data_IF_264159462118
#
_entry.id   IF_264159462118
#
_cell.length_a   1.000
_cell.length_b   1.000
_cell.length_c   1.000
_cell.angle_alpha   90.00
_cell.angle_beta   90.00
_cell.angle_gamma   90.00
#
_symmetry.space_group_name_H-M   'P 1'
#
loop_
_entity.id
_entity.type
_entity.pdbx_description
1 polymer ?
#
# COMPACT_ATOMS: atom_id res chain seq x y z
N UNK A 1 -8.74 27.00 -3.81
CA UNK A 1 -8.06 28.13 -2.66
C UNK A 1 -9.26 29.15 -3.21
N UNK A 2 -8.88 29.77 -4.61
CA UNK A 2 -9.30 31.19 -4.80
C UNK A 2 -11.05 31.01 -4.73
N UNK A 3 -11.44 30.20 -4.92
CA UNK A 3 -12.87 29.86 -5.16
C UNK A 3 -13.45 29.95 -3.51
N UNK A 4 -13.11 28.75 -2.89
CA UNK A 4 -13.28 28.85 -1.28
C UNK A 4 -13.26 30.21 -0.61
N UNK A 5 -12.45 31.05 -0.88
CA UNK A 5 -11.75 32.43 0.02
C UNK A 5 -12.93 33.16 -0.99
N UNK A 6 -14.03 33.15 -2.37
CA UNK A 6 -14.87 33.92 -2.38
C UNK A 6 -16.11 33.76 -1.70
N UNK A 7 -16.60 32.44 -1.89
CA UNK A 7 -17.48 31.85 -1.40
C UNK A 7 -17.58 32.11 0.11
N UNK A 8 -16.54 32.01 1.42
CA UNK A 8 -16.62 32.20 2.33
C UNK A 8 -16.12 33.64 2.73
N UNK A 9 -15.98 34.48 1.92
CA UNK A 9 -15.60 36.30 2.39
C UNK A 9 -14.43 36.52 3.07
N UNK A 10 -13.35 35.51 2.63
CA UNK A 10 -12.03 35.54 3.28
C UNK A 10 -10.65 35.34 2.31
N UNK A 11 -9.77 35.99 3.28
CA UNK A 11 -8.54 35.90 2.37
C UNK A 11 -7.91 34.31 2.28
N UNK A 12 -7.21 34.08 0.82
CA UNK A 12 -6.94 33.29 0.69
C UNK A 12 -5.58 32.23 1.75
N UNK A 13 -4.96 33.51 2.38
CA UNK A 13 -4.44 32.71 3.64
C UNK A 13 -5.05 32.41 5.17
N UNK A 14 -6.67 32.94 5.00
CA UNK A 14 -7.15 32.48 5.98
C UNK A 14 -7.60 30.99 5.67
N UNK A 15 -8.12 30.94 4.48
CA UNK A 15 -8.62 29.71 3.73
C UNK A 15 -7.47 28.49 3.89
N UNK A 16 -6.02 28.42 3.39
CA UNK A 16 -5.17 27.76 3.90
C UNK A 16 -4.71 27.55 4.90
N UNK A 17 -4.78 28.23 5.78
CA UNK A 17 -4.51 28.24 7.72
C UNK A 17 -5.72 27.57 8.01
N UNK A 18 -7.22 27.59 8.14
CA UNK A 18 -8.23 26.83 7.94
C UNK A 18 -8.60 25.32 7.32
N UNK A 19 -7.82 25.22 6.25
CA UNK A 19 -7.48 23.93 5.53
C UNK A 19 -6.05 23.39 6.71
N UNK A 20 -5.18 23.87 6.30
CA UNK A 20 -3.95 23.25 7.73
C UNK A 20 -4.56 22.61 9.42
N UNK A 21 -5.05 23.61 9.65
CA UNK A 21 -5.73 23.27 11.04
C UNK A 21 -6.35 22.41 10.93
N UNK A 22 -7.78 22.35 10.10
CA UNK A 22 -8.80 20.81 10.04
C UNK A 22 -7.67 19.64 9.88
N UNK A 23 -6.93 19.54 8.78
CA UNK A 23 -6.77 18.58 8.65
C UNK A 23 -5.34 18.10 9.87
N UNK A 24 -4.93 18.64 10.39
CA UNK A 24 -3.83 18.33 11.47
C UNK A 24 -4.64 17.88 12.69
N UNK A 25 -6.31 18.69 13.13
CA UNK A 25 -7.13 18.23 14.02
C UNK A 25 -7.47 16.78 13.28
N UNK A 26 -8.13 16.67 12.58
CA UNK A 26 -8.06 15.08 11.78
C UNK A 26 -7.58 14.47 11.80
N UNK A 27 -6.43 14.69 11.89
CA UNK A 27 -4.89 13.74 12.13
C UNK A 27 -4.78 13.08 13.71
N UNK A 28 -4.85 14.23 14.59
CA UNK A 28 -4.78 14.20 16.12
C UNK A 28 -6.01 13.75 16.34
N UNK A 29 -6.76 13.55 16.36
CA UNK A 29 -8.19 13.02 16.85
C UNK A 29 -8.54 11.47 16.40
N UNK A 30 -8.30 11.25 14.36
CA UNK A 30 -8.39 10.34 14.19
C UNK A 30 -7.73 9.32 14.08
N UNK A 31 -6.29 9.94 13.58
CA UNK A 31 -5.36 8.35 13.53
C UNK A 31 -5.08 7.83 14.81
N UNK A 32 -5.37 7.74 16.36
CA UNK A 32 -5.34 6.96 17.21
C UNK A 32 -6.61 6.00 16.99
N UNK A 33 -7.22 6.24 16.45
CA UNK A 33 -8.74 4.87 16.22
C UNK A 33 -8.57 4.04 14.83
N UNK A 34 -7.99 4.64 13.63
CA UNK A 34 -8.28 4.50 12.52
C UNK A 34 -6.61 4.32 11.93
N UNK A 35 -5.61 4.58 12.52
CA UNK A 35 -4.27 4.21 12.47
C UNK A 35 -3.54 3.98 13.40
N UNK A 36 -3.93 3.21 14.41
CA UNK A 36 -3.14 2.93 15.83
C UNK A 36 -1.84 2.60 15.51
N UNK A 37 -0.80 2.45 16.60
CA UNK A 37 0.11 1.40 16.34
C UNK A 37 -0.08 -0.43 16.37
N UNK A 38 0.48 -0.82 15.47
CA UNK A 38 -0.28 -2.17 15.33
C UNK A 38 0.24 -2.67 16.07
N UNK A 39 -0.47 -3.70 16.83
CA UNK A 39 -0.02 -4.38 18.10
C UNK A 39 0.21 -6.18 17.44
N UNK A 40 1.19 -7.17 18.40
CA UNK A 40 1.15 -8.51 17.48
C UNK A 40 -0.06 -8.89 17.42
N UNK A 41 -1.18 -8.84 18.06
CA UNK A 41 -2.88 -9.26 17.89
C UNK A 41 -3.09 -8.80 16.54
N UNK A 42 -2.82 -7.78 16.13
CA UNK A 42 -3.62 -6.80 15.03
C UNK A 42 -2.51 -7.38 13.50
N UNK A 43 -1.44 -7.82 13.50
CA UNK A 43 -0.61 -8.56 12.50
C UNK A 43 -1.36 -10.33 12.38
N UNK A 44 -1.24 -10.65 13.98
CA UNK A 44 -1.83 -11.99 13.49
C UNK A 44 -3.35 -11.69 12.99
N UNK A 45 -4.06 -10.95 13.33
CA UNK A 45 -5.59 -10.56 12.32
C UNK A 45 -5.33 -10.06 10.84
N UNK A 46 -4.50 -9.25 10.94
CA UNK A 46 -4.05 -8.90 8.69
C UNK A 46 -3.51 -9.86 8.70
N UNK A 47 -2.58 -11.21 8.57
CA UNK A 47 -2.26 -12.28 8.22
C UNK A 47 -3.44 -12.99 8.13
N UNK A 48 -3.90 -13.23 9.15
CA UNK A 48 -5.47 -14.52 9.03
C UNK A 48 -6.16 -13.76 7.53
N UNK A 49 -6.70 -12.31 7.55
CA UNK A 49 -7.43 -12.00 6.55
C UNK A 49 -7.00 -12.02 5.27
N UNK A 50 -5.19 -11.99 5.03
CA UNK A 50 -4.43 -12.19 3.75
C UNK A 50 -4.70 -13.41 3.61
N UNK A 51 -4.72 -14.44 4.18
CA UNK A 51 -4.47 -16.35 4.11
C UNK A 51 -5.98 -16.12 3.56
N UNK A 52 -7.37 -15.92 4.20
CA UNK A 52 -8.77 -16.21 3.70
C UNK A 52 -9.13 -15.27 2.52
N UNK A 53 -8.75 -14.22 2.74
CA UNK A 53 -8.99 -13.28 1.33
C UNK A 53 -7.88 -12.83 0.03
N UNK A 54 -6.44 -13.49 0.49
CA UNK A 54 -5.72 -13.29 -1.05
C UNK A 54 -5.07 -14.48 -1.05
N UNK A 55 -5.21 -15.56 -0.13
CA UNK A 55 -4.44 -16.76 0.15
C UNK A 55 -3.03 -16.71 0.23
N UNK A 56 -2.63 -16.00 0.91
CA UNK A 56 -1.03 -15.53 0.88
C UNK A 56 -0.93 -15.42 2.98
N UNK A 57 0.07 -17.10 3.36
CA UNK A 57 0.39 -17.18 4.29
C UNK A 57 1.01 -16.28 5.16
N UNK A 58 1.06 -15.97 6.69
CA UNK A 58 1.56 -15.31 7.00
C UNK A 58 1.68 -13.40 6.95
N UNK A 59 1.42 -12.86 5.63
CA UNK A 59 1.24 -11.98 5.02
C UNK A 59 0.37 -10.97 6.06
N UNK A 60 0.73 -9.84 6.52
CA UNK A 60 0.31 -8.98 7.68
C UNK A 60 0.07 -7.70 6.39
N UNK A 61 0.50 -7.69 5.51
CA UNK A 61 0.32 -6.08 4.61
C UNK A 61 1.22 -6.27 3.26
N UNK A 62 0.41 -5.32 2.19
CA UNK A 62 0.79 -5.06 1.23
C UNK A 62 1.70 -3.44 1.58
N UNK A 63 2.59 -2.79 0.91
CA UNK A 63 3.30 -2.26 1.02
C UNK A 63 3.65 -1.89 -0.94
N UNK A 64 3.19 -0.24 -0.77
CA UNK A 64 4.16 0.78 -1.66
C UNK A 64 3.95 1.70 -1.66
N UNK A 65 4.99 2.42 -2.11
CA UNK A 65 5.04 3.69 -2.20
C UNK A 65 4.56 4.85 -3.59
N UNK A 66 3.93 5.87 -3.41
CA UNK A 66 3.15 6.76 -4.22
C UNK A 66 3.52 8.18 -4.41
N UNK A 67 4.37 8.63 -5.45
CA UNK A 67 4.34 10.49 -5.74
C UNK A 67 2.98 11.16 -5.39
N UNK A 68 2.93 12.19 -4.55
CA UNK A 68 1.59 13.00 -4.53
C UNK A 68 2.18 14.15 -4.87
N UNK A 69 1.90 14.50 -6.12
CA UNK A 69 2.01 15.79 -6.99
C UNK A 69 1.68 17.35 -6.09
N UNK A 70 2.72 18.03 -5.86
CA UNK A 70 2.21 19.19 -5.04
C UNK A 70 3.06 19.98 -6.08
N UNK A 71 2.60 21.41 -6.04
CA UNK A 71 2.82 22.76 -6.85
C UNK A 71 4.24 22.92 -6.50
N UNK A 72 5.27 23.24 -7.22
CA UNK A 72 6.78 23.13 -6.82
C UNK A 72 7.04 24.27 -5.42
N UNK A 73 7.15 23.75 -4.73
CA UNK A 73 7.66 24.75 -3.60
C UNK A 73 8.72 25.55 -3.97
N UNK A 74 8.85 26.82 -2.94
CA UNK A 74 9.45 27.94 -3.44
C UNK A 74 10.74 27.89 -2.65
N UNK A 75 11.74 28.06 -3.40
CA UNK A 75 13.26 27.80 -2.57
C UNK A 75 13.90 26.40 -2.55
N UNK A 76 13.37 25.60 -2.96
CA UNK A 76 13.90 24.12 -2.86
C UNK A 76 14.85 23.37 -4.24
N UNK A 77 14.92 24.14 -4.84
CA UNK A 77 15.84 23.71 -5.90
C UNK A 77 14.88 22.05 -6.48
N UNK A 78 15.58 21.37 -6.83
CA UNK A 78 15.38 19.93 -7.23
C UNK A 78 15.18 18.81 -6.30
N UNK A 79 15.18 19.23 -4.76
CA UNK A 79 15.12 18.33 -3.73
C UNK A 79 13.37 17.52 -4.12
N UNK A 80 12.49 18.15 -4.46
CA UNK A 80 10.85 17.81 -4.38
C UNK A 80 10.48 17.25 -6.05
N UNK A 81 11.43 17.43 -6.71
CA UNK A 81 11.72 17.32 -8.71
C UNK A 81 12.30 16.10 -8.85
N UNK A 82 11.13 15.09 -8.97
CA UNK A 82 11.28 13.67 -9.32
C UNK A 82 11.58 13.18 -10.62
N UNK A 83 12.16 12.10 -11.24
CA UNK A 83 12.66 11.99 -12.57
C UNK A 83 11.21 11.83 -13.73
N UNK A 84 10.32 12.38 -13.33
CA UNK A 84 8.84 12.86 -14.53
C UNK A 84 8.66 14.30 -14.39
N UNK A 85 9.98 15.38 -13.86
CA UNK A 85 9.76 16.51 -14.58
C UNK A 85 8.58 17.39 -13.32
N UNK A 86 8.09 16.50 -12.18
CA UNK A 86 6.58 17.00 -10.94
C UNK A 86 7.81 17.25 -10.01
N UNK A 87 6.97 18.01 -9.34
CA UNK A 87 7.10 18.48 -7.61
C UNK A 87 5.84 17.22 -6.99
N UNK A 88 6.97 16.84 -6.17
CA UNK A 88 6.05 15.47 -5.22
C UNK A 88 6.42 15.28 -3.68
N UNK A 89 5.36 14.70 -3.08
CA UNK A 89 6.06 14.19 -1.62
C UNK A 89 5.66 13.07 -1.69
N UNK A 90 6.07 12.27 -0.73
CA UNK A 90 6.07 10.66 -1.47
C UNK A 90 5.67 10.26 -0.01
N UNK A 91 4.42 9.32 -0.53
CA UNK A 91 3.69 8.65 0.61
C UNK A 91 4.33 6.94 0.48
N UNK A 92 4.65 6.83 1.75
CA UNK A 92 5.22 5.17 1.58
C UNK A 92 4.00 4.86 2.27
N UNK A 93 3.26 3.76 2.21
CA UNK A 93 1.68 2.96 3.22
C UNK A 93 2.53 1.72 3.35
N UNK A 94 1.75 0.72 4.27
CA UNK A 94 1.41 -0.37 4.01
C UNK A 94 -0.33 -0.35 4.19
N UNK A 95 -0.78 -1.22 3.75
CA UNK A 95 -2.06 -1.94 4.54
C UNK A 95 -2.44 -3.51 4.22
N UNK A 96 -3.92 -3.64 5.33
CA UNK A 96 -4.01 -4.96 5.40
C UNK A 96 -5.00 -5.46 4.52
N UNK A 97 -5.63 -6.38 4.81
CA UNK A 97 -6.24 -7.19 3.41
C UNK A 97 -7.63 -6.47 2.95
N UNK A 98 -7.93 -5.70 3.90
CA UNK A 98 -9.32 -5.17 3.29
C UNK A 98 -9.24 -3.45 3.13
N UNK A 99 -7.80 -3.45 2.45
CA UNK A 99 -7.71 -2.16 2.15
C UNK A 99 -7.60 -0.74 2.92
N UNK A 100 -7.55 -1.32 4.25
CA UNK A 100 -7.28 -0.51 5.26
C UNK A 100 -5.47 0.00 5.45
N UNK A 101 -5.28 1.31 5.18
CA UNK A 101 -3.88 1.64 5.58
C UNK A 101 -3.40 1.42 7.02
N UNK A 102 -2.28 0.70 7.41
CA UNK A 102 -1.88 0.11 8.75
C UNK A 102 -0.96 0.66 9.02
N UNK A 103 0.36 0.84 8.32
CA UNK A 103 1.28 1.86 8.20
C UNK A 103 1.40 2.94 7.70
N UNK A 104 2.08 4.17 8.13
CA UNK A 104 2.26 5.17 6.99
C UNK A 104 3.49 5.83 7.34
N UNK A 105 3.73 6.42 6.14
CA UNK A 105 5.07 7.84 6.09
C UNK A 105 5.08 8.82 4.93
N UNK A 106 4.79 9.75 5.40
CA UNK A 106 4.32 10.98 4.71
C UNK A 106 5.66 12.26 4.84
N UNK A 107 5.75 12.47 3.26
CA UNK A 107 6.66 14.02 3.24
C UNK A 107 7.62 13.46 3.03
N UNK A 108 8.54 12.34 2.76
CA UNK A 108 9.46 12.11 2.09
C UNK A 108 9.83 12.77 0.46
N UNK A 109 11.35 13.36 0.16
CA UNK A 109 11.20 13.69 -0.43
C UNK A 109 11.58 12.97 -2.19
N UNK A 110 10.33 13.84 -2.89
CA UNK A 110 9.89 13.14 -4.60
C UNK A 110 11.02 12.80 -5.13
N UNK A 111 12.53 13.23 -4.69
CA UNK A 111 13.61 12.53 -5.79
C UNK A 111 14.61 11.05 -4.77
N UNK A 112 13.51 10.84 -3.96
CA UNK A 112 14.12 9.85 -2.93
C UNK A 112 13.61 8.84 -4.00
N UNK A 113 14.38 7.45 -4.32
CA UNK A 113 13.68 6.00 -4.47
C UNK A 113 13.28 5.47 -3.42
N UNK A 114 11.82 4.85 -3.64
CA UNK A 114 11.19 3.94 -2.39
C UNK A 114 12.22 3.02 -1.79
N UNK A 115 13.54 3.01 -1.96
CA UNK A 115 14.14 2.12 -0.68
C UNK A 115 14.87 2.37 0.10
N UNK A 116 15.04 4.18 -0.60
CA UNK A 116 15.44 4.99 0.27
C UNK A 116 14.23 5.85 1.45
N UNK A 117 13.54 5.81 0.56
CA UNK A 117 12.21 6.37 1.48
C UNK A 117 11.80 5.30 2.66
N UNK A 118 11.57 3.85 2.01
CA UNK A 118 11.33 2.85 2.88
C UNK A 118 11.92 2.86 4.02
N UNK A 119 13.62 2.73 3.76
CA UNK A 119 14.93 2.82 4.80
C UNK A 119 15.00 3.59 5.51
N UNK A 120 14.55 5.00 5.24
CA UNK A 120 14.42 6.41 6.21
C UNK A 120 12.87 6.39 6.43
N UNK A 121 12.01 5.70 6.68
CA UNK A 121 10.36 5.66 7.05
C UNK A 121 10.56 5.48 8.51
N UNK A 122 9.60 6.27 9.42
CA UNK A 122 9.69 5.90 10.93
C UNK A 122 9.51 4.15 10.80
N UNK A 123 8.46 3.78 10.33
CA UNK A 123 7.92 2.17 10.54
C UNK A 123 9.01 1.31 9.76
N UNK A 124 10.06 1.75 8.46
CA UNK A 124 10.96 1.06 7.61
C UNK A 124 12.10 0.84 8.93
N UNK A 125 12.57 1.80 9.75
CA UNK A 125 13.59 2.14 10.76
C UNK A 125 13.10 1.33 12.04
N UNK A 126 12.39 0.80 12.49
CA UNK A 126 11.25 0.38 13.28
C UNK A 126 10.74 -0.61 13.05
N UNK A 127 11.00 -1.36 11.77
CA UNK A 127 11.53 -2.85 11.55
C UNK A 127 12.71 -3.16 11.18
N UNK A 128 13.68 -2.49 10.82
CA UNK A 128 15.11 -2.89 11.05
C UNK A 128 15.60 -3.07 12.35
N UNK A 129 15.09 -2.35 13.54
CA UNK A 129 15.48 -2.04 14.60
C UNK A 129 14.40 -3.23 15.65
N UNK A 130 13.78 -4.00 14.69
CA UNK A 130 12.64 -4.36 15.58
C UNK A 130 11.68 -4.31 16.64
N UNK A 131 11.45 -2.84 16.21
CA UNK A 131 10.89 -2.35 17.38
C UNK A 131 9.34 -2.47 16.77
N UNK A 132 8.85 -2.92 15.75
CA UNK A 132 7.24 -3.42 15.60
C UNK A 132 7.39 -4.70 16.39
N UNK A 133 5.94 -5.09 16.93
CA UNK A 133 5.86 -6.32 17.74
C UNK A 133 5.34 -7.24 16.86
N UNK A 134 5.91 -7.73 15.73
CA UNK A 134 5.77 -8.47 14.85
C UNK A 134 5.98 -10.01 15.58
N UNK A 135 4.51 -11.02 15.55
CA UNK A 135 4.43 -12.15 16.23
C UNK A 135 6.11 -13.16 15.75
N UNK A 136 6.12 -14.00 16.46
CA UNK A 136 6.94 -14.68 16.23
C UNK A 136 6.25 -15.92 15.49
N UNK A 137 7.62 -16.16 14.04
CA UNK A 137 6.83 -17.50 13.06
C UNK A 137 6.36 -18.33 13.82
N UNK A 138 5.03 -18.59 13.21
CA UNK A 138 4.14 -19.19 12.89
C UNK A 138 4.18 -20.64 11.75
N UNK A 139 3.68 -21.58 11.83
CA UNK A 139 3.71 -22.13 10.69
C UNK A 139 2.84 -21.83 9.97
N UNK A 140 3.70 -22.29 8.55
CA UNK A 140 2.63 -22.45 7.35
C UNK A 140 1.06 -23.62 7.57
N UNK A 141 0.19 -22.82 6.96
CA UNK A 141 -0.93 -23.80 7.11
C UNK A 141 -1.24 -25.72 6.59
N UNK A 142 -1.17 -26.31 7.30
CA UNK A 142 -1.33 -27.31 7.37
C UNK A 142 0.38 -28.20 7.19
N UNK A 143 0.67 -27.56 8.08
CA UNK A 143 2.74 -27.67 7.80
C UNK A 143 3.38 -27.57 9.43
N UNK A 144 4.26 -28.32 9.29
CA UNK A 144 4.79 -27.57 10.77
C UNK A 144 5.95 -26.55 10.55
N UNK A 145 6.24 -26.39 9.10
CA UNK A 145 7.37 -24.91 8.77
C UNK A 145 6.76 -24.02 9.42
N UNK A 146 7.79 -23.80 10.04
CA UNK A 146 8.01 -22.46 10.75
C UNK A 146 8.47 -21.31 9.82
N UNK A 147 8.01 -20.05 9.69
CA UNK A 147 7.87 -18.87 8.62
C UNK A 147 7.30 -17.53 9.44
N UNK A 148 8.29 -16.91 8.97
CA UNK A 148 7.98 -15.67 9.45
C UNK A 148 6.87 -14.68 9.18
N UNK A 149 6.46 -13.97 9.84
CA UNK A 149 5.27 -12.81 9.34
C UNK A 149 5.93 -11.85 8.37
N UNK A 150 5.42 -11.14 7.11
CA UNK A 150 5.89 -10.26 6.63
C UNK A 150 4.81 -9.90 5.95
N UNK A 151 5.62 -8.86 4.78
CA UNK A 151 4.74 -8.19 3.88
C UNK A 151 4.94 -8.01 2.61
N UNK A 152 4.08 -7.98 1.48
CA UNK A 152 4.41 -8.15 -0.03
C UNK A 152 4.85 -6.86 -0.74
N UNK A 153 5.45 -6.95 -1.52
CA UNK A 153 6.35 -5.31 -2.10
C UNK A 153 6.51 -5.91 -3.37
N UNK A 154 6.73 -5.04 -4.34
CA UNK A 154 6.85 -4.74 -5.64
C UNK A 154 8.36 -5.35 -5.78
N UNK A 155 8.69 -5.58 -6.98
CA UNK A 155 10.46 -5.71 -6.87
C UNK A 155 11.44 -5.43 -6.38
N UNK A 156 11.28 -3.67 -7.02
CA UNK A 156 11.91 -2.52 -6.47
C UNK A 156 11.92 -2.88 -4.79
N UNK A 157 11.51 -3.11 -4.01
CA UNK A 157 11.87 -3.19 -2.64
C UNK A 157 12.45 -4.64 -2.15
N UNK A 158 13.95 -3.82 -1.26
CA UNK A 158 14.71 -5.40 -1.01
C UNK A 158 13.81 -6.20 -0.34
N UNK A 159 14.73 -7.66 -0.58
CA UNK A 159 13.86 -8.77 -0.01
C UNK A 159 14.50 -8.81 1.70
N UNK A 160 14.04 -9.05 2.38
CA UNK A 160 14.09 -9.25 3.81
C UNK A 160 12.78 -10.24 4.68
N UNK A 161 13.72 -10.55 5.64
CA UNK A 161 12.62 -11.36 6.12
C UNK A 161 11.38 -11.19 6.57
N UNK A 162 11.03 -9.79 6.53
CA UNK A 162 9.82 -9.40 6.90
C UNK A 162 9.06 -9.07 5.29
N UNK A 163 9.93 -8.99 4.30
CA UNK A 163 9.46 -8.31 2.80
C UNK A 163 9.45 -9.77 1.94
N UNK A 164 8.59 -9.50 1.28
CA UNK A 164 8.32 -10.47 0.32
C UNK A 164 8.53 -10.04 -0.99
N UNK A 165 9.45 -10.38 -1.96
CA UNK A 165 9.44 -9.79 -3.60
C UNK A 165 8.97 -10.40 -4.49
N UNK A 166 8.84 -10.55 -5.86
CA UNK A 166 8.64 -11.40 -6.84
C UNK A 166 10.16 -12.03 -7.18
N UNK A 167 10.16 -13.14 -7.77
CA UNK A 167 11.43 -13.52 -8.72
C UNK A 167 11.81 -12.25 -9.96
N UNK A 168 12.76 -11.98 -9.95
CA UNK A 168 13.03 -10.83 -11.24
C UNK A 168 13.23 -11.37 -12.08
N UNK A 169 13.09 -10.96 -13.15
CA UNK A 169 13.57 -11.51 -14.81
C UNK A 169 12.30 -12.34 -15.42
N UNK A 170 12.37 -12.70 -16.41
CA UNK A 170 11.13 -13.43 -17.67
C UNK A 170 10.95 -14.40 -17.83
N UNK A 171 12.54 -15.27 -17.41
CA UNK A 171 12.74 -17.02 -17.45
C UNK A 171 12.26 -17.44 -16.16
N UNK A 172 11.08 -17.78 -15.48
CA UNK A 172 10.93 -18.67 -14.87
C UNK A 172 10.18 -19.84 -15.01
N UNK A 173 10.44 -20.50 -13.65
CA UNK A 173 9.94 -21.96 -13.75
C UNK A 173 8.39 -21.62 -13.58
N UNK A 174 7.69 -22.56 -12.76
CA UNK A 174 6.42 -22.97 -13.01
C UNK A 174 6.33 -22.85 -11.14
N UNK A 175 7.36 -22.88 -10.62
CA UNK A 175 6.78 -22.76 -9.08
C UNK A 175 7.35 -20.99 -8.83
N UNK A 176 8.01 -20.49 -9.39
CA UNK A 176 8.35 -18.97 -9.48
C UNK A 176 7.38 -18.13 -10.45
N UNK A 177 6.31 -18.88 -11.40
CA UNK A 177 5.44 -17.95 -11.87
C UNK A 177 4.25 -17.92 -10.62
N UNK A 178 4.19 -19.23 -10.22
CA UNK A 178 3.09 -19.59 -9.73
C UNK A 178 2.97 -18.39 -8.27
N UNK A 179 4.25 -18.30 -7.51
CA UNK A 179 5.03 -17.47 -6.58
C UNK A 179 4.61 -16.14 -6.57
N UNK A 180 4.96 -15.24 -8.17
CA UNK A 180 5.18 -14.05 -8.72
C UNK A 180 3.27 -14.15 -9.15
N UNK A 181 2.89 -14.43 -9.40
CA UNK A 181 1.18 -14.73 -9.56
C UNK A 181 0.58 -14.50 -8.10
N UNK A 182 0.58 -15.54 -7.14
CA UNK A 182 0.18 -14.97 -5.82
C UNK A 182 0.53 -14.01 -5.22
N UNK A 183 2.16 -13.10 -4.96
CA UNK A 183 2.08 -12.22 -4.62
C UNK A 183 1.62 -11.14 -5.05
N UNK A 184 1.64 -11.17 -6.66
CA UNK A 184 1.12 -9.96 -7.14
C UNK A 184 -0.33 -9.44 -6.84
N UNK A 185 -0.90 -10.25 -6.58
CA UNK A 185 -2.81 -10.70 -6.03
C UNK A 185 -2.91 -10.10 -4.84
N UNK A 186 -2.00 -10.48 -3.78
CA UNK A 186 -1.81 -9.86 -2.46
C UNK A 186 -1.26 -8.54 -2.65
N UNK A 187 -0.11 -8.16 -3.06
CA UNK A 187 0.22 -6.82 -3.62
C UNK A 187 -1.04 -5.82 -4.19
N UNK A 188 -1.47 -6.26 -4.95
CA UNK A 188 -2.87 -5.03 -5.38
C UNK A 188 -3.90 -4.69 -4.58
N UNK A 189 -3.72 -5.40 -3.17
CA UNK A 189 -4.44 -4.49 -2.07
C UNK A 189 -3.97 -3.04 -2.00
N UNK A 190 -2.51 -2.91 -1.97
CA UNK A 190 -2.10 -1.40 -1.63
C UNK A 190 -2.20 -0.78 -3.05
N UNK A 191 -2.50 -1.07 -4.05
CA UNK A 191 -2.65 -0.38 -5.64
C UNK A 191 -4.32 0.02 -5.27
N UNK A 192 -5.58 -1.24 -5.04
CA UNK A 192 -6.90 -0.62 -5.09
C UNK A 192 -7.02 0.17 -3.37
N UNK A 193 -6.25 -0.10 -2.67
CA UNK A 193 -6.21 0.99 -1.41
C UNK A 193 -6.20 2.84 -1.74
N UNK A 194 -4.87 2.88 -2.25
CA UNK A 194 -4.41 4.11 -3.21
C UNK A 194 -5.30 4.36 -4.16
N UNK A 195 -6.08 3.82 -4.91
CA UNK A 195 -7.68 3.81 -6.06
C UNK A 195 -8.36 4.26 -5.26
N UNK A 196 -8.95 3.40 -4.33
CA UNK A 196 -10.25 3.68 -3.11
C UNK A 196 -10.05 5.47 -3.24
N UNK A 197 -8.53 5.56 -2.46
CA UNK A 197 -8.22 7.13 -1.67
C UNK A 197 -8.10 8.31 -2.31
N UNK A 198 -7.94 7.81 -3.80
CA UNK A 198 -7.89 9.59 -4.66
C UNK A 198 -9.37 9.00 -5.67
N UNK A 199 -9.90 8.29 -5.82
CA UNK A 199 -11.78 7.89 -6.16
C UNK A 199 -12.63 8.85 -5.44
N UNK A 200 -11.88 8.55 -4.13
CA UNK A 200 -12.65 9.14 -3.15
C UNK A 200 -12.82 10.65 -2.67
N UNK A 201 -11.67 10.60 -2.84
CA UNK A 201 -10.76 12.29 -2.34
C UNK A 201 -10.37 13.11 -3.46
N UNK A 202 -11.09 13.44 -4.32
CA UNK A 202 -10.78 14.25 -5.52
C UNK A 202 -9.62 15.34 -5.46
N UNK A 203 -9.12 15.77 -3.92
CA UNK A 203 -8.02 16.64 -4.13
C UNK A 203 -6.53 15.73 -4.74
N UNK A 204 -6.58 14.30 -4.57
CA UNK A 204 -5.49 13.88 -5.26
C UNK A 204 -5.14 13.09 -6.36
N UNK A 205 -6.77 13.99 -7.13
CA UNK A 205 -6.47 13.59 -8.47
C UNK A 205 -6.46 14.87 -9.41
N UNK A 206 -5.60 15.81 -8.38
CA UNK A 206 -5.37 16.93 -9.05
C UNK A 206 -4.02 17.79 -8.30
N UNK A 207 -3.14 17.96 -9.18
CA UNK A 207 -1.97 18.63 -8.50
C UNK A 207 -2.33 19.55 -7.66
N UNK A 208 -1.65 19.16 -6.04
CA UNK A 208 -2.14 20.01 -5.07
C UNK A 208 -1.35 21.19 -4.67
N UNK A 209 -2.02 22.53 -4.92
CA UNK A 209 -1.59 23.47 -4.97
C UNK A 209 -1.38 24.03 -3.56
N UNK A 210 -0.76 23.57 -2.78
CA UNK A 210 -0.25 24.38 -1.28
C UNK A 210 1.18 24.28 -1.06
N UNK A 211 1.66 24.79 -0.02
CA UNK A 211 2.75 24.70 0.69
C UNK A 211 2.94 23.20 1.17
N UNK A 212 4.35 22.70 0.92
CA UNK A 212 5.05 21.33 1.19
C UNK A 212 4.07 20.32 2.91
N UNK A 213 4.01 21.56 4.08
CA UNK A 213 3.68 21.05 5.31
C UNK A 213 1.89 20.95 4.85
N UNK A 214 1.17 22.08 4.36
CA UNK A 214 -0.11 21.78 4.27
C UNK A 214 -1.04 20.92 3.44
N UNK A 215 0.28 20.59 2.27
CA UNK A 215 0.15 19.00 1.36
C UNK A 215 0.15 17.55 2.16
N UNK A 216 0.90 17.16 3.05
CA UNK A 216 1.43 16.16 3.71
C UNK A 216 -0.11 16.35 4.76
N UNK A 217 0.14 17.46 5.85
CA UNK A 217 -1.67 17.38 6.22
C UNK A 217 -2.91 16.90 5.58
N UNK A 218 -2.91 17.70 4.08
CA UNK A 218 -4.25 17.19 3.58
C UNK A 218 -3.83 15.32 3.31
N UNK A 219 -2.90 14.76 2.78
CA UNK A 219 -2.58 13.32 2.71
C UNK A 219 -2.77 12.65 4.21
N UNK A 220 -2.57 13.05 5.39
CA UNK A 220 -2.84 12.46 6.59
C UNK A 220 -3.80 12.69 7.02
N UNK A 221 -4.83 13.94 6.63
CA UNK A 221 -6.39 13.53 6.81
C UNK A 221 -7.09 12.67 5.67
N UNK A 222 -6.41 12.85 5.32
CA UNK A 222 -7.25 11.81 3.74
C UNK A 222 -7.15 10.07 3.75
N UNK A 223 -5.61 10.17 4.57
CA UNK A 223 -5.93 8.62 5.64
C UNK A 223 -6.28 8.01 6.28
N UNK A 224 -6.60 9.12 7.45
CA UNK A 224 -7.66 8.77 8.59
C UNK A 224 -8.93 8.98 8.38
N UNK A 225 -9.72 9.72 6.93
CA UNK A 225 -10.86 9.35 6.63
C UNK A 225 -11.19 8.72 5.71
N UNK A 226 -10.42 7.92 5.38
CA UNK A 226 -10.23 6.35 4.26
C UNK A 226 -10.22 5.68 5.44
N UNK A 227 -9.38 5.66 6.14
CA UNK A 227 -9.49 4.48 7.36
C UNK A 227 -10.92 4.48 8.08
N UNK A 228 -10.89 5.65 8.68
CA UNK A 228 -12.76 5.74 9.54
C UNK A 228 -13.50 5.17 8.71
N UNK A 229 -13.97 5.73 7.19
CA UNK A 229 -15.01 5.92 6.89
C UNK A 229 -15.38 4.28 6.23
N UNK A 230 -14.37 3.31 6.31
CA UNK A 230 -14.15 2.64 5.44
C UNK A 230 -14.23 1.32 6.80
N UNK A 231 -13.56 1.43 7.54
CA UNK A 231 -13.95 0.62 9.14
C UNK A 231 -15.24 0.51 9.50
N UNK A 232 -15.84 2.01 9.83
CA UNK A 232 -17.19 1.91 9.80
C UNK A 232 -18.20 1.12 8.93
N UNK A 233 -17.43 1.03 7.76
CA UNK A 233 -19.12 0.27 6.86
C UNK A 233 -18.46 -1.42 7.43
N UNK A 234 -17.42 -1.72 7.20
CA UNK A 234 -17.28 -2.93 7.83
C UNK A 234 -17.33 -3.31 9.01
N UNK A 235 -17.46 -2.29 9.89
CA UNK A 235 -18.34 -2.74 11.64
C UNK A 235 -19.67 -3.16 11.28
N UNK A 236 -20.26 -2.73 10.66
CA UNK A 236 -21.69 -2.12 10.58
C UNK A 236 -22.24 -3.40 9.84
N UNK A 237 -21.36 -4.20 9.21
CA UNK A 237 -21.86 -5.04 7.87
C UNK A 237 -22.85 -4.28 7.06
N UNK A 238 -22.62 -3.19 6.75
CA UNK A 238 -23.96 -2.55 6.29
C UNK A 238 -24.25 -3.04 4.47
N UNK A 239 -25.44 -3.56 4.15
CA UNK A 239 -25.58 -4.38 2.82
C UNK A 239 -25.72 -3.49 1.64
N UNK A 240 -25.56 -2.11 2.28
CA UNK A 240 -25.59 -0.76 1.38
C UNK A 240 -24.05 0.09 1.99
N UNK A 241 -23.21 -0.94 1.21
CA UNK A 241 -21.57 0.21 2.18
C UNK A 241 -21.73 1.00 0.65
N UNK A 242 -21.20 2.40 1.00
CA UNK A 242 -21.32 3.68 0.20
C UNK A 242 -19.75 3.69 -0.19
N UNK A 243 -18.58 3.39 0.52
CA UNK A 243 -17.59 4.13 0.00
C UNK A 243 -16.32 3.34 -0.12
N UNK A 244 -16.81 1.86 0.13
CA UNK A 244 -16.30 0.73 -0.88
C UNK A 244 -17.40 -0.44 -1.42
N UNK A 245 -18.37 -0.18 -1.98
CA UNK A 245 -19.32 -0.94 -2.82
C UNK A 245 -18.63 -1.92 -3.28
N UNK A 246 -19.33 -3.13 -3.39
CA UNK A 246 -19.03 -4.32 -4.31
C UNK A 246 -18.81 -3.90 -5.81
N UNK A 247 -17.62 -4.34 -6.00
CA UNK A 247 -16.88 -4.35 -7.61
C UNK A 247 -16.78 -2.88 -7.42
N UNK A 248 -16.32 -2.23 -6.29
CA UNK A 248 -15.23 -0.39 -6.30
C UNK A 248 -14.01 -1.21 -6.29
N UNK A 249 -13.12 -2.10 -5.51
CA UNK A 249 -12.13 -2.67 -6.01
C UNK A 249 -12.04 -3.89 -6.99
N UNK A 250 -10.82 -3.88 -7.61
CA UNK A 250 -10.34 -5.01 -8.47
C UNK A 250 -10.79 -5.98 -7.91
N UNK A 251 -11.57 -7.44 -9.10
CA UNK A 251 -11.85 -8.52 -8.39
C UNK A 251 -11.04 -9.74 -9.32
N UNK A 252 -11.76 -10.94 -9.14
CA UNK A 252 -11.36 -11.86 -10.24
C UNK A 252 -12.10 -12.48 -10.79
N UNK A 253 -12.11 -13.20 -11.96
CA UNK A 253 -12.99 -13.87 -12.50
C UNK A 253 -12.06 -15.51 -11.78
N UNK A 254 -12.92 -16.56 -12.66
CA UNK A 254 -12.86 -17.80 -12.00
C UNK A 254 -11.39 -18.45 -12.90
N UNK A 255 -11.12 -17.52 -13.81
CA UNK A 255 -9.67 -18.00 -14.76
C UNK A 255 -8.45 -17.48 -13.56
N UNK A 256 -8.90 -16.38 -12.90
CA UNK A 256 -8.13 -16.30 -12.50
C UNK A 256 -7.43 -14.72 -12.99
N UNK A 257 -8.22 -14.29 -13.62
CA UNK A 257 -8.16 -12.85 -14.25
C UNK A 257 -8.29 -11.48 -13.68
N UNK A 258 -8.04 -10.80 -13.86
CA UNK A 258 -8.26 -9.07 -13.30
C UNK A 258 -9.37 -8.66 -13.99
N UNK A 259 -10.34 -8.10 -12.97
CA UNK A 259 -11.36 -7.72 -13.55
C UNK A 259 -11.14 -6.00 -12.77
N UNK A 260 -11.43 -5.50 -13.75
CA UNK A 260 -10.80 -3.76 -13.12
C UNK A 260 -12.23 -3.32 -12.06
N UNK A 261 -12.09 -2.71 -10.81
CA UNK A 261 -12.80 -2.09 -10.05
C UNK A 261 -13.55 -0.97 -10.81
N UNK A 262 -14.46 -0.43 -9.83
CA UNK A 262 -15.41 0.86 -10.77
C UNK A 262 -14.18 2.11 -10.16
N UNK A 263 -12.89 2.14 -9.37
CA UNK A 263 -11.93 3.26 -9.00
C UNK A 263 -11.18 3.80 -10.00
N UNK A 264 -10.82 2.70 -11.01
CA UNK A 264 -10.26 2.66 -12.36
C UNK A 264 -11.00 3.96 -13.44
N UNK A 265 -12.37 3.85 -13.02
CA UNK A 265 -13.23 5.00 -13.77
C UNK A 265 -12.49 5.88 -13.92
N UNK A 266 -11.71 6.61 -12.61
CA UNK A 266 -11.29 8.08 -12.04
C UNK A 266 -9.19 7.92 -12.64
N UNK A 267 -8.90 6.37 -13.04
CA UNK A 267 -7.45 6.37 -13.25
C UNK A 267 -6.81 7.18 -14.18
N UNK A 268 -7.38 8.15 -15.06
CA UNK A 268 -6.70 9.01 -16.53
C UNK A 268 -6.62 10.20 -15.17
N UNK A 269 -7.00 10.55 -14.14
CA UNK A 269 -6.92 11.52 -13.51
C UNK A 269 -6.22 11.51 -11.93
N UNK A 270 -5.55 9.86 -11.65
CA UNK A 270 -5.30 9.92 -10.09
C UNK A 270 -3.40 9.95 -10.59
N UNK A 271 -3.31 11.39 -9.49
CA UNK A 271 -1.72 11.59 -9.34
C UNK A 271 -1.00 10.52 -9.08
N UNK A 272 -1.33 9.35 -7.97
CA UNK A 272 -0.43 8.86 -7.58
C UNK A 272 -0.04 7.56 -9.02
N UNK A 273 1.27 8.09 -8.42
CA UNK A 273 2.69 7.72 -9.80
C UNK A 273 3.22 6.79 -8.90
N UNK A 274 3.37 5.84 -9.42
CA UNK A 274 4.41 4.48 -9.04
C UNK A 274 5.62 4.96 -8.90
N UNK A 275 6.42 4.64 -8.09
CA UNK A 275 7.45 4.94 -7.99
C UNK A 275 8.83 4.34 -8.87
N UNK A 276 10.34 4.48 -8.55
CA UNK A 276 10.87 3.47 -9.56
C UNK A 276 11.94 2.39 -8.84
N UNK A 277 13.11 2.04 -9.90
CA UNK A 277 13.65 0.85 -9.25
C UNK A 277 15.07 1.11 -8.15
N UNK A 278 14.83 0.81 -7.20
CA UNK A 278 15.79 1.01 -6.06
C UNK A 278 16.86 -0.21 -5.53
N UNK A 279 18.02 0.95 -5.33
CA UNK A 279 19.14 0.62 -4.24
C UNK A 279 19.80 -1.25 -4.78
N UNK A 280 20.83 -1.48 -3.61
CA UNK A 280 21.81 -2.50 -4.16
C UNK A 280 20.49 -3.53 -3.73
N UNK A 281 20.69 -4.82 -4.87
CA UNK A 281 19.09 -5.90 -4.80
C UNK A 281 19.55 -7.10 -4.21
N UNK A 282 21.13 -6.77 -2.83
CA UNK A 282 21.90 -8.40 -2.85
C UNK A 282 21.01 -8.57 -1.54
N UNK A 283 20.00 -9.80 -1.61
CA UNK A 283 19.42 -10.76 -0.53
C UNK A 283 20.66 -11.34 -0.05
N UNK A 284 20.44 -11.40 1.09
CA UNK A 284 20.76 -12.56 2.09
C UNK A 284 20.43 -13.64 1.86
N UNK A 285 21.50 -14.79 1.80
CA UNK A 285 21.02 -16.30 1.50
C UNK A 285 19.85 -16.64 2.34
N UNK A 286 19.73 -15.98 3.34
CA UNK A 286 18.32 -16.72 3.93
C UNK A 286 17.01 -16.09 3.61
N UNK A 287 17.09 -14.97 3.33
CA UNK A 287 15.66 -14.42 2.54
C UNK A 287 15.60 -14.96 1.35
N UNK A 288 16.50 -15.04 0.68
CA UNK A 288 16.30 -15.82 -0.71
C UNK A 288 15.51 -17.86 -0.51
N UNK A 289 16.22 -18.15 0.37
CA UNK A 289 15.54 -19.72 1.07
C UNK A 289 14.17 -19.44 1.60
N UNK A 290 13.88 -17.84 2.60
CA UNK A 290 12.91 -18.23 2.85
C UNK A 290 11.70 -17.64 1.78
N UNK A 291 12.29 -17.24 0.33
CA UNK A 291 10.81 -17.26 -0.51
C UNK A 291 10.88 -18.36 -1.34
N UNK A 292 11.87 -19.28 -1.08
CA UNK A 292 11.98 -20.12 -1.86
C UNK A 292 10.86 -21.27 -1.10
N UNK A 293 11.32 -21.38 0.22
CA UNK A 293 10.24 -22.08 1.33
C UNK A 293 8.95 -22.06 0.96
N UNK A 294 8.64 -20.55 0.70
CA UNK A 294 7.24 -20.07 0.27
C UNK A 294 6.92 -20.41 -0.76
N UNK A 295 7.53 -20.14 -1.93
CA UNK A 295 7.10 -20.55 -2.87
C UNK A 295 6.83 -21.84 -3.47
N UNK A 296 7.31 -22.94 -2.88
CA UNK A 296 7.34 -24.58 -2.62
C UNK A 296 6.25 -24.70 -2.28
N UNK A 297 5.78 -23.59 -0.53
CA UNK A 297 4.81 -24.37 -0.24
C UNK A 297 3.44 -23.82 -1.14
N UNK A 298 3.49 -23.04 -1.82
CA UNK A 298 2.36 -22.22 -2.70
C UNK A 298 1.99 -23.27 -3.70
N UNK A 299 2.68 -23.97 -4.02
CA UNK A 299 2.85 -25.61 -5.29
C UNK A 299 2.37 -26.66 -4.74
N UNK A 300 2.16 -27.03 -3.17
CA UNK A 300 2.47 -27.89 -2.15
C UNK A 300 0.55 -28.18 -2.13
N UNK A 301 0.67 -29.90 -1.94
CA UNK A 301 -0.76 -30.18 -1.51
C UNK A 301 -1.85 -29.10 -0.62
N UNK A 302 -0.78 -29.02 0.38
CA UNK A 302 -1.44 -27.62 1.27
C UNK A 302 -1.66 -26.56 1.07
N UNK A 303 -0.77 -25.91 -0.03
CA UNK A 303 -0.88 -24.53 -0.45
C UNK A 303 -1.38 -23.68 -1.66
N UNK A 304 -1.66 -24.96 -2.18
CA UNK A 304 -2.16 -25.28 -4.16
C UNK A 304 -3.57 -24.38 -3.60
N UNK A 305 -4.25 -23.79 -4.77
CA UNK A 305 -5.54 -23.71 -4.35
C UNK A 305 -6.02 -23.73 -6.56
N UNK A 306 -7.05 -24.11 -6.17
CA UNK A 306 -7.68 -24.83 -7.91
C UNK A 306 -7.18 -23.80 -9.20
N UNK A 307 -7.68 -22.61 -8.61
CA UNK A 307 -7.21 -21.49 -10.22
C UNK A 307 -6.30 -21.03 -10.35
N UNK A 308 -4.95 -21.56 -9.51
CA UNK A 308 -3.85 -20.54 -9.87
C UNK A 308 -3.16 -21.38 -11.15
N UNK A 309 -3.56 -22.62 -11.65
CA UNK A 309 -2.99 -23.63 -12.68
C UNK A 309 -3.60 -23.31 -14.17
N UNK A 310 -4.56 -22.97 -13.57
CA UNK A 310 -5.57 -22.36 -15.34
C UNK A 310 -4.68 -20.91 -15.56
N UNK A 311 -4.62 -20.25 -14.44
CA UNK A 311 -3.68 -18.61 -14.68
C UNK A 311 -2.13 -19.35 -15.37
N UNK A 312 -1.54 -20.37 -14.90
CA UNK A 312 -0.12 -20.26 -15.24
C UNK A 312 0.24 -21.12 -17.18
N UNK A 313 -1.15 -21.81 -16.86
CA UNK A 313 -1.08 -22.82 -17.84
C UNK A 313 -1.28 -21.96 -19.35
N UNK A 314 -1.99 -21.01 -19.07
CA UNK A 314 -2.77 -19.67 -20.47
C UNK A 314 -1.73 -19.94 -21.11
N UNK A 315 -1.79 -19.82 -22.30
CA UNK A 315 -0.89 -19.68 -23.45
C UNK A 315 0.18 -20.42 -23.84
N UNK A 316 0.08 -21.76 -22.91
CA UNK A 316 0.81 -23.02 -23.19
C UNK A 316 0.36 -24.26 -23.96
N UNK A 317 -0.52 -24.14 -24.91
CA UNK A 317 -1.21 -24.69 -26.23
C UNK A 317 -1.01 -23.54 -27.80
#
# INVERSE_FOLDING_TARGET
>A
MQTVAWNFYVSKPTVSKVIRDTCKIIWDKLSPICLPRPTADDFRRYSRDFQELWNMPNCFGAIDGKHIVVQAPYNTGTSFFNYKKTFSIVLMAVCDANYIFTLVDVGAFGSQSDGGVFKESAFGIALDNNELEIPDDSCLPETDTKFPYYMVADEAFPLKSYIMRPYPGTKLDKTQKTFNYRLSRARRVIENSFGILASRWRIFRSTIIAHVDTAEWIVCAGLCLHNFLWMSELISKSENATYCPPNYADTWDNNGNVISGQWRQCEENIIFRNMGRMGANNATRKNVTLRDTLAEYLISPEGAVSWQEAYITRGSF
#
